data_IF_480586119735
#
_entry.id   IF_480586119735
#
_cell.length_a   1.000
_cell.length_b   1.000
_cell.length_c   1.000
_cell.angle_alpha   90.00
_cell.angle_beta   90.00
_cell.angle_gamma   90.00
#
_symmetry.space_group_name_H-M   'P 1'
#
loop_
_entity.id
_entity.type
_entity.pdbx_description
1 polymer ?
#
# COMPACT_ATOMS: atom_id res chain seq x y z
N UNK A 1 -47.57 -9.72 -5.00
CA UNK A 1 -46.65 -8.63 -4.85
C UNK A 1 -45.29 -9.39 -4.49
N UNK A 2 -44.54 -9.02 -5.60
CA UNK A 2 -43.44 -9.28 -5.54
C UNK A 2 -42.05 -8.77 -4.43
N UNK A 3 -41.72 -9.37 -3.52
CA UNK A 3 -40.42 -8.86 -2.48
C UNK A 3 -39.36 -8.31 -3.15
N UNK A 4 -39.27 -7.17 -2.93
CA UNK A 4 -37.32 -6.79 -4.00
C UNK A 4 -36.48 -7.74 -3.24
N UNK A 5 -35.95 -8.39 -4.26
CA UNK A 5 -34.47 -8.95 -3.50
C UNK A 5 -34.02 -8.48 -3.21
N UNK A 6 -33.42 -8.85 -1.84
CA UNK A 6 -32.65 -8.38 -0.71
C UNK A 6 -31.27 -7.92 -1.73
N UNK A 7 -30.76 -7.10 -2.00
CA UNK A 7 -29.13 -7.36 -2.76
C UNK A 7 -28.14 -6.97 -1.66
N UNK A 8 -27.76 -8.66 -1.41
CA UNK A 8 -26.84 -8.88 -0.42
C UNK A 8 -25.66 -9.30 -0.80
N UNK A 9 -25.18 -8.17 -2.25
CA UNK A 9 -23.96 -7.94 -2.31
C UNK A 9 -23.34 -7.02 -2.38
N UNK A 10 -23.76 -6.42 -1.18
CA UNK A 10 -23.06 -5.28 -0.95
C UNK A 10 -21.85 -5.50 -0.48
N UNK A 11 -21.06 -6.68 -0.91
CA UNK A 11 -19.07 -6.89 -0.29
C UNK A 11 -18.41 -5.24 0.17
N UNK A 12 -18.57 -5.21 1.37
CA UNK A 12 -18.24 -3.81 2.30
C UNK A 12 -17.27 -3.55 1.20
N UNK A 13 -16.96 -2.37 0.64
CA UNK A 13 -16.15 -2.10 -0.08
C UNK A 13 -14.97 -1.95 0.72
N UNK A 14 -13.24 -2.48 0.69
CA UNK A 14 -12.46 -2.83 1.61
C UNK A 14 -11.66 -1.02 1.28
N UNK A 15 -11.89 -0.23 2.51
CA UNK A 15 -10.67 0.83 2.13
C UNK A 15 -9.36 0.98 1.99
N UNK A 16 -9.12 1.60 0.80
CA UNK A 16 -8.16 1.49 0.50
C UNK A 16 -7.26 2.78 0.58
N UNK A 17 -5.91 3.06 0.82
CA UNK A 17 -5.15 4.16 1.55
C UNK A 17 -4.56 4.31 -0.28
N UNK A 18 -4.88 5.85 -0.17
CA UNK A 18 -4.25 6.54 -1.62
C UNK A 18 -3.18 7.50 -1.34
N UNK A 19 -2.27 6.79 -2.35
CA UNK A 19 -0.86 7.59 -2.33
C UNK A 19 -0.58 8.27 -3.77
N UNK A 20 -1.00 9.78 -3.99
CA UNK A 20 -0.44 10.11 -5.31
C UNK A 20 0.52 10.64 -5.30
N UNK A 21 1.41 10.27 -6.66
CA UNK A 21 2.78 10.93 -6.96
C UNK A 21 2.92 11.07 -8.51
N UNK A 22 3.12 11.93 -9.14
CA UNK A 22 4.11 12.55 -10.35
C UNK A 22 5.28 10.87 -10.24
N UNK A 23 5.17 10.70 -11.68
CA UNK A 23 6.08 10.18 -12.51
C UNK A 23 7.26 10.88 -13.25
N UNK A 24 8.67 11.19 -12.43
CA UNK A 24 9.67 11.67 -12.48
C UNK A 24 10.67 11.26 -14.10
N UNK A 25 11.51 11.81 -14.32
CA UNK A 25 12.31 12.33 -15.41
C UNK A 25 13.09 10.92 -14.97
N UNK A 26 13.93 11.16 -14.09
CA UNK A 26 14.87 10.13 -13.35
C UNK A 26 14.18 8.77 -13.51
N UNK A 27 12.86 8.41 -13.00
CA UNK A 27 12.65 6.77 -13.07
C UNK A 27 12.72 6.35 -14.43
N UNK A 28 12.27 7.31 -15.19
CA UNK A 28 12.68 6.47 -17.21
C UNK A 28 14.18 6.12 -17.37
N UNK A 29 13.96 4.98 -17.90
CA UNK A 29 15.44 4.35 -18.32
C UNK A 29 15.56 4.26 -19.83
N UNK A 30 16.56 3.96 -19.74
CA UNK A 30 16.77 3.46 -21.55
C UNK A 30 15.89 2.93 -22.69
N UNK A 31 14.84 2.59 -21.98
CA UNK A 31 13.49 1.78 -22.53
C UNK A 31 12.25 2.44 -22.67
N UNK A 32 13.05 3.78 -22.30
CA UNK A 32 11.27 4.40 -22.27
C UNK A 32 10.41 4.64 -21.43
N UNK A 33 10.24 3.44 -20.48
CA UNK A 33 9.65 3.56 -19.70
C UNK A 33 10.06 3.46 -17.85
N UNK A 34 9.24 3.51 -16.88
CA UNK A 34 9.71 3.49 -15.57
C UNK A 34 10.61 2.25 -15.52
N UNK A 35 11.66 2.10 -14.83
CA UNK A 35 12.55 1.19 -14.90
C UNK A 35 11.42 0.18 -13.77
N UNK A 36 12.10 -1.24 -13.89
CA UNK A 36 11.45 -1.85 -12.74
C UNK A 36 11.83 -1.99 -11.28
N UNK A 37 12.55 -1.44 -10.94
CA UNK A 37 13.21 -1.69 -9.69
C UNK A 37 12.51 0.22 -9.01
N UNK A 38 12.19 1.15 -9.84
CA UNK A 38 11.79 2.27 -9.13
C UNK A 38 10.16 2.13 -8.89
N UNK A 39 9.10 0.85 -9.17
CA UNK A 39 8.10 0.80 -8.55
C UNK A 39 8.60 0.20 -7.05
N UNK A 40 9.46 -0.46 -6.76
CA UNK A 40 9.56 -0.66 -5.09
C UNK A 40 9.89 0.34 -4.12
N UNK A 41 10.41 1.59 -4.83
CA UNK A 41 10.43 3.27 -4.32
C UNK A 41 9.01 3.90 -3.86
N UNK A 42 8.06 3.39 -5.16
CA UNK A 42 7.11 4.18 -5.41
C UNK A 42 5.63 3.23 -3.92
N UNK A 43 5.93 1.84 -3.98
CA UNK A 43 5.52 1.37 -2.66
C UNK A 43 6.01 1.36 -1.48
N UNK A 44 7.59 1.64 -1.02
CA UNK A 44 7.87 2.62 -0.32
C UNK A 44 7.13 3.54 0.22
N UNK A 45 7.44 4.76 -0.41
CA UNK A 45 6.56 6.19 -0.68
C UNK A 45 5.00 5.75 0.16
N UNK A 46 4.23 5.53 -0.42
CA UNK A 46 3.08 4.77 0.13
C UNK A 46 2.84 3.96 1.08
N UNK A 47 3.93 3.15 1.46
CA UNK A 47 3.84 3.14 3.25
C UNK A 47 4.35 4.21 3.91
N UNK A 48 4.76 4.59 3.69
CA UNK A 48 5.75 6.26 4.81
C UNK A 48 4.39 6.73 4.53
N UNK A 49 3.70 7.14 3.91
CA UNK A 49 2.72 8.41 3.43
C UNK A 49 1.42 7.26 4.72
N UNK A 50 1.15 6.35 4.29
CA UNK A 50 -0.11 5.53 5.28
C UNK A 50 0.75 5.30 6.36
N UNK A 51 1.87 4.60 6.96
CA UNK A 51 2.30 4.70 8.40
C UNK A 51 3.15 5.62 9.23
N UNK A 52 3.42 6.66 8.63
CA UNK A 52 3.93 7.74 9.00
C UNK A 52 3.47 9.45 8.74
N UNK A 53 3.49 9.19 7.43
CA UNK A 53 3.28 10.88 7.69
C UNK A 53 1.16 11.13 7.53
N UNK A 54 0.86 10.41 7.31
CA UNK A 54 -0.71 10.23 7.73
C UNK A 54 -0.94 10.40 9.39
N UNK A 55 -0.54 9.09 10.02
CA UNK A 55 -0.75 9.84 11.40
C UNK A 55 -0.25 10.77 11.94
N UNK A 56 0.81 11.62 11.56
CA UNK A 56 1.52 12.98 11.84
C UNK A 56 0.44 14.05 11.40
N UNK A 57 0.12 13.89 10.77
CA UNK A 57 -1.18 15.10 9.96
C UNK A 57 -2.27 15.02 10.60
N UNK A 58 -2.89 13.80 11.68
CA UNK A 58 -4.06 13.44 12.06
C UNK A 58 -3.41 13.86 14.15
N UNK A 59 -2.13 13.81 14.48
CA UNK A 59 -2.12 13.95 15.32
C UNK A 59 -1.98 12.66 16.08
N UNK A 60 -1.62 11.76 15.66
CA UNK A 60 -1.49 10.35 16.35
C UNK A 60 -0.39 9.80 15.95
N UNK A 61 0.62 9.15 16.28
CA UNK A 61 1.58 8.35 17.01
C UNK A 61 1.70 7.31 15.68
N UNK A 62 3.05 7.59 14.54
CA UNK A 62 3.18 7.04 13.00
C UNK A 62 3.39 5.73 13.78
N UNK A 63 3.57 4.30 12.95
CA UNK A 63 3.87 3.29 13.04
C UNK A 63 5.19 2.93 13.49
N UNK A 64 5.85 2.64 14.67
CA UNK A 64 7.32 2.09 15.17
C UNK A 64 8.02 1.31 13.98
N UNK A 65 9.13 0.86 14.50
CA UNK A 65 10.00 0.16 13.42
C UNK A 65 9.16 -1.16 12.64
N UNK A 66 9.03 -0.99 11.31
CA UNK A 66 8.79 -1.94 10.36
C UNK A 66 9.69 -2.05 9.40
N UNK A 67 10.29 -3.56 9.20
CA UNK A 67 10.63 -4.16 8.00
C UNK A 67 9.87 -5.13 7.07
N UNK A 68 10.60 -4.95 6.08
CA UNK A 68 9.88 -5.71 4.76
C UNK A 68 10.37 -7.10 4.55
N UNK A 69 9.88 -8.27 4.78
CA UNK A 69 9.97 -9.01 4.76
C UNK A 69 10.14 -10.13 2.95
N UNK A 70 8.66 -9.82 2.86
CA UNK A 70 8.97 -10.65 1.01
C UNK A 70 7.95 -9.38 0.05
N UNK A 71 8.14 -9.32 -1.04
CA UNK A 71 7.61 -8.44 -1.98
C UNK A 71 7.12 -9.36 -3.13
N UNK A 72 5.86 -9.35 -3.73
CA UNK A 72 5.49 -9.95 -4.73
C UNK A 72 5.08 -9.08 -6.00
N UNK A 73 5.45 -8.69 -7.43
CA UNK A 73 5.31 -7.74 -8.38
C UNK A 73 5.01 -8.43 -9.52
N UNK A 74 3.87 -8.09 -10.16
CA UNK A 74 3.47 -8.62 -11.31
C UNK A 74 3.41 -6.95 -12.14
N UNK A 75 3.87 -7.04 -13.24
CA UNK A 75 4.21 -6.02 -14.13
C UNK A 75 3.64 -5.99 -14.98
N UNK A 76 2.44 -5.46 -15.40
CA UNK A 76 1.07 -5.87 -15.94
C UNK A 76 0.79 -4.77 -17.20
N UNK A 77 1.73 -3.56 -17.05
CA UNK A 77 1.52 -2.63 -18.44
C UNK A 77 3.00 -1.32 -17.63
N UNK A 78 3.19 -1.36 -19.26
CA UNK A 78 4.62 -0.18 -18.99
C UNK A 78 3.72 1.17 -18.52
N UNK A 79 4.93 2.03 -17.48
CA UNK A 79 4.37 2.92 -16.79
C UNK A 79 5.50 4.29 -17.53
N UNK A 80 4.43 5.47 -18.32
CA UNK A 80 5.31 6.61 -18.83
C UNK A 80 5.70 7.63 -17.73
N UNK A 81 6.38 8.24 -18.59
CA UNK A 81 6.62 10.12 -18.55
C UNK A 81 5.47 10.25 -18.70
N UNK A 82 4.78 11.09 -17.81
CA UNK A 82 3.23 11.91 -18.07
C UNK A 82 3.17 12.95 -16.93
N UNK A 83 2.17 13.85 -17.62
CA UNK A 83 1.71 15.26 -17.00
C UNK A 83 0.97 15.05 -16.02
N UNK A 84 0.18 14.07 -15.98
CA UNK A 84 -1.14 13.23 -14.27
C UNK A 84 -0.47 12.20 -13.94
N UNK A 85 -0.81 12.45 -12.90
CA UNK A 85 -0.42 12.55 -11.70
C UNK A 85 -1.00 10.39 -11.75
N UNK A 86 -0.50 9.46 -11.01
CA UNK A 86 -0.33 8.38 -10.77
C UNK A 86 -0.99 7.96 -9.35
N UNK A 87 -1.52 6.99 -8.50
CA UNK A 87 -1.49 6.77 -7.18
C UNK A 87 -1.67 4.63 -7.44
N UNK A 88 -0.92 4.61 -5.44
CA UNK A 88 -0.59 3.90 -5.13
C UNK A 88 -1.76 3.31 -4.13
N UNK A 89 -2.73 2.34 -4.24
CA UNK A 89 -3.87 1.84 -3.24
C UNK A 89 -3.39 1.22 -2.60
N UNK A 90 -3.32 1.16 -1.57
CA UNK A 90 -2.77 0.25 -0.63
C UNK A 90 -4.09 -0.40 0.31
N UNK A 91 -4.00 -1.82 0.68
CA UNK A 91 -4.98 -2.10 1.72
C UNK A 91 -4.36 -3.40 2.47
N UNK A 92 -4.98 -3.55 3.60
CA UNK A 92 -4.33 -4.93 4.65
C UNK A 92 -5.28 -6.24 3.65
N UNK A 93 -4.70 -7.34 3.93
CA UNK A 93 -4.98 -8.54 3.14
C UNK A 93 -5.01 -9.52 4.48
N UNK A 94 -4.30 -9.62 5.19
CA UNK A 94 -3.97 -10.42 6.83
C UNK A 94 -3.44 -9.25 7.46
N UNK A 95 -3.70 -9.56 8.75
CA UNK A 95 -3.11 -9.22 10.20
C UNK A 95 -2.93 -10.58 10.81
N UNK A 96 -1.63 -10.35 11.40
CA UNK A 96 -1.60 -11.16 12.56
C UNK A 96 -0.81 -10.59 13.50
N UNK A 97 -0.26 -11.10 14.99
CA UNK A 97 0.21 -10.66 16.07
C UNK A 97 1.53 -10.17 15.94
N UNK A 98 2.65 -10.13 14.84
CA UNK A 98 3.71 -9.56 14.62
C UNK A 98 3.86 -9.09 13.20
N UNK A 99 3.26 -8.91 12.11
CA UNK A 99 3.05 -9.25 11.26
C UNK A 99 1.96 -8.78 10.19
N UNK A 100 1.78 -8.28 9.03
CA UNK A 100 0.46 -8.11 8.34
C UNK A 100 1.03 -7.94 6.70
N UNK A 101 0.34 -8.57 6.01
CA UNK A 101 0.48 -8.30 4.46
C UNK A 101 -0.19 -6.93 3.86
N UNK A 102 0.02 -6.60 2.97
CA UNK A 102 -0.37 -5.27 2.00
C UNK A 102 -0.36 -5.90 0.54
N UNK A 103 -1.66 -5.34 0.38
CA UNK A 103 -1.71 -5.05 -1.11
C UNK A 103 -1.72 -3.46 -1.69
N UNK A 104 -0.96 -3.74 -3.01
CA UNK A 104 -1.03 -2.77 -3.72
C UNK A 104 -1.29 -2.75 -4.99
N UNK A 105 -2.31 -1.90 -5.54
CA UNK A 105 -2.14 -1.34 -7.22
C UNK A 105 -1.20 -0.02 -7.51
N UNK A 106 -0.93 0.21 -8.32
CA UNK A 106 -0.32 1.48 -8.89
C UNK A 106 -1.01 1.59 -10.13
N UNK A 107 -1.78 2.76 -9.87
CA UNK A 107 -2.62 3.21 -11.20
C UNK A 107 -3.13 3.97 -11.79
N UNK A 108 -4.22 4.34 -12.21
CA UNK A 108 -4.69 5.81 -12.61
C UNK A 108 -6.36 5.18 -12.74
N UNK A 109 -7.34 5.97 -13.67
CA UNK A 109 -8.36 5.56 -13.41
C UNK A 109 -8.94 4.44 -14.52
N UNK A 110 -7.87 4.74 -15.20
CA UNK A 110 -8.25 3.31 -17.09
C UNK A 110 -7.56 2.55 -16.70
N UNK A 111 -6.28 2.39 -15.89
CA UNK A 111 -5.44 0.99 -15.86
C UNK A 111 -4.43 0.64 -14.76
N UNK A 112 -4.17 -0.17 -14.57
CA UNK A 112 -3.84 -1.11 -13.61
C UNK A 112 -2.44 -1.14 -13.86
N UNK A 113 -1.17 -0.46 -13.70
CA UNK A 113 0.11 -0.67 -14.07
C UNK A 113 1.02 -1.82 -13.27
N UNK A 114 0.45 -1.99 -12.48
CA UNK A 114 1.32 -3.17 -11.24
C UNK A 114 0.35 -3.38 -10.34
N UNK A 115 0.28 -5.09 -9.81
CA UNK A 115 -0.08 -5.47 -8.60
C UNK A 115 1.10 -5.82 -7.83
N UNK A 116 1.06 -5.97 -6.47
CA UNK A 116 2.13 -5.88 -6.16
C UNK A 116 1.46 -6.48 -4.33
N UNK A 117 2.33 -7.47 -3.98
CA UNK A 117 2.15 -7.41 -2.33
C UNK A 117 3.29 -7.47 -1.43
N UNK A 118 3.27 -7.00 -0.30
CA UNK A 118 4.26 -7.32 1.05
C UNK A 118 4.05 -7.46 1.73
N UNK A 119 4.97 -8.73 2.27
CA UNK A 119 4.54 -8.70 3.91
C UNK A 119 5.75 -8.00 5.08
N UNK A 120 5.25 -7.58 6.08
CA UNK A 120 5.96 -6.90 6.44
C UNK A 120 6.08 -7.13 8.29
N UNK A 121 6.56 -7.03 8.64
CA UNK A 121 6.77 -7.58 9.96
C UNK A 121 7.20 -6.17 10.93
N UNK A 122 6.81 -6.32 12.00
CA UNK A 122 7.12 -5.08 13.23
C UNK A 122 8.32 -5.95 14.16
N UNK A 123 9.17 -5.08 14.27
CA UNK A 123 10.39 -5.32 14.67
C UNK A 123 10.92 -4.21 15.73
N UNK A 124 11.45 -4.49 16.89
CA UNK A 124 12.01 -4.14 17.80
C UNK A 124 13.65 -3.83 16.75
N UNK A 125 13.82 -2.29 16.67
CA UNK A 125 15.37 -2.15 16.61
C UNK A 125 16.36 -2.10 17.01
N UNK A 126 16.11 -2.05 18.67
CA UNK A 126 17.26 -2.26 19.62
C UNK A 126 17.45 -3.78 19.74
N UNK A 127 16.88 -4.32 20.13
CA UNK A 127 16.63 -5.43 20.48
C UNK A 127 17.05 -6.75 19.59
N UNK A 128 16.37 -6.35 18.04
CA UNK A 128 16.59 -6.79 16.93
C UNK A 128 16.09 -8.19 16.42
N UNK A 129 14.53 -8.15 17.00
CA UNK A 129 13.96 -9.02 16.63
C UNK A 129 12.35 -8.24 16.54
N UNK A 130 11.70 -9.75 16.16
CA UNK A 130 10.53 -9.32 16.06
C UNK A 130 9.53 -9.05 17.30
N UNK A 131 8.67 -8.15 16.99
CA UNK A 131 7.75 -7.66 18.63
C UNK A 131 6.36 -7.72 17.71
N UNK A 132 5.36 -7.91 19.24
CA UNK A 132 3.97 -8.13 18.91
C UNK A 132 3.34 -6.69 18.06
N UNK A 133 2.92 -6.18 17.26
CA UNK A 133 1.97 -5.07 17.04
C UNK A 133 1.52 -4.79 18.35
N UNK A 134 1.15 -2.83 18.70
CA UNK A 134 0.57 -2.87 19.75
C UNK A 134 -1.42 -2.03 19.33
N UNK A 135 -2.12 -1.79 20.16
CA UNK A 135 -3.22 -1.45 20.36
C UNK A 135 -3.48 -0.56 18.88
N UNK A 136 -2.62 0.73 18.87
CA UNK A 136 -2.53 1.21 17.91
C UNK A 136 -1.97 1.24 16.50
N UNK A 137 -1.80 0.86 16.26
CA UNK A 137 -0.89 -0.12 15.33
C UNK A 137 -2.10 -0.87 14.74
N UNK A 138 -2.92 -2.25 15.31
CA UNK A 138 -4.04 -3.00 14.85
C UNK A 138 -4.86 -1.95 14.53
N UNK A 139 -5.36 -0.97 15.35
CA UNK A 139 -6.13 -0.48 14.91
C UNK A 139 -6.23 0.88 13.66
N UNK A 140 -5.08 1.10 13.09
CA UNK A 140 -4.78 1.70 12.25
C UNK A 140 -4.55 0.40 11.26
N UNK A 141 -4.01 -0.32 10.88
CA UNK A 141 -4.36 -1.29 10.10
C UNK A 141 -5.74 -1.97 9.81
N UNK A 142 -6.77 -2.14 10.98
CA UNK A 142 -7.76 -2.36 10.69
C UNK A 142 -8.68 -1.92 9.90
N UNK A 143 -8.66 -0.50 9.55
CA UNK A 143 -9.08 0.46 9.17
C UNK A 143 -9.09 0.45 7.40
N UNK A 144 -7.79 -0.12 7.35
CA UNK A 144 -7.89 -0.74 5.88
C UNK A 144 -8.05 -2.15 5.54
N UNK A 145 -8.75 -2.74 6.14
CA UNK A 145 -8.98 -4.40 6.01
C UNK A 145 -10.05 -4.62 5.55
#
# INVERSE_FOLDING_TARGET
>A
MVQPALDTDRREEVRRHIHEFQVRFGDIDVLGHVNNCRYLTYLEDARVSMFRLDPLRQGTAPLKGLVVARHEIDYKRPLLLRPDPVRVETWVTELRAASFTLAYEIRDDEHVYVGASSVIVAYDLENTRARRLDEDEIALLEAYR
#
